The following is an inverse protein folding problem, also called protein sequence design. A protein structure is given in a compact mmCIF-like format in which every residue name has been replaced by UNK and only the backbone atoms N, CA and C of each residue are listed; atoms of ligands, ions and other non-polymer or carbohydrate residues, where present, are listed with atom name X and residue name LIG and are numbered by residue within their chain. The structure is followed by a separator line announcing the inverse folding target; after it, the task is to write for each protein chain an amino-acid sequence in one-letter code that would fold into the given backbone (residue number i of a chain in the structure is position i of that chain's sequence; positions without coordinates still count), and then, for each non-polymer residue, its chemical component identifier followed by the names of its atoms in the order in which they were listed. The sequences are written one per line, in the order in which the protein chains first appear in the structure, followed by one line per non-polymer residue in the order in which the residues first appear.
data_IF_545048488516
#
_entry.id   IF_545048488516
#
_cell.length_a   1.000
_cell.length_b   1.000
_cell.length_c   1.000
_cell.angle_alpha   90.00
_cell.angle_beta   90.00
_cell.angle_gamma   90.00
#
_symmetry.space_group_name_H-M   'P 1'
#
loop_
_entity.id
_entity.type
_entity.pdbx_description
1 polymer ?
#
# COMPACT_ATOMS: atom_id res chain seq x y z
N UNK A 1 -3.38 12.45 4.19
CA UNK A 1 -2.95 11.39 3.79
C UNK A 1 -1.87 10.78 4.06
N UNK A 2 -1.05 11.78 3.37
CA UNK A 2 0.08 11.66 2.90
C UNK A 2 0.65 11.12 4.29
N UNK A 3 0.44 12.26 5.52
CA UNK A 3 1.08 12.18 6.45
C UNK A 3 0.48 11.08 7.74
N UNK A 4 -0.39 10.17 7.19
CA UNK A 4 -1.04 9.66 7.51
C UNK A 4 -0.06 7.91 7.34
N UNK A 5 0.23 7.53 5.98
CA UNK A 5 0.93 6.83 5.15
C UNK A 5 2.12 6.83 5.77
N UNK A 6 2.53 7.83 6.31
CA UNK A 6 4.15 8.08 6.56
C UNK A 6 4.16 7.70 8.21
N UNK A 7 3.50 8.02 8.48
CA UNK A 7 3.41 6.95 9.71
C UNK A 7 2.77 5.82 10.46
N UNK A 8 1.87 5.34 9.26
CA UNK A 8 2.00 3.56 9.48
C UNK A 8 2.79 2.93 8.72
N UNK A 9 3.93 3.43 7.53
CA UNK A 9 5.03 3.02 6.83
C UNK A 9 6.14 2.89 8.10
N UNK A 10 6.34 3.55 8.96
CA UNK A 10 7.05 4.02 10.11
C UNK A 10 6.79 2.32 11.26
N UNK A 11 5.79 2.96 11.66
CA UNK A 11 5.58 2.04 12.35
C UNK A 11 4.89 0.36 12.29
N UNK A 12 4.78 0.16 10.99
CA UNK A 12 4.93 -1.15 10.17
C UNK A 12 6.24 -1.52 9.29
N UNK A 13 7.54 -1.00 9.45
CA UNK A 13 8.50 -1.63 9.10
C UNK A 13 7.95 -1.17 6.93
N UNK A 14 7.31 -0.56 6.37
CA UNK A 14 7.39 -1.04 5.07
C UNK A 14 8.88 -0.35 4.33
N UNK A 15 9.23 -0.87 3.78
CA UNK A 15 10.28 -0.60 2.49
C UNK A 15 9.88 0.97 2.04
N UNK A 16 11.01 1.50 1.47
CA UNK A 16 10.46 2.61 0.50
C UNK A 16 9.58 2.58 -0.45
N UNK A 17 9.50 1.32 -1.40
CA UNK A 17 8.91 1.19 -2.36
C UNK A 17 7.53 0.27 -1.94
N UNK A 18 7.30 -0.14 -0.73
CA UNK A 18 5.72 -0.29 -0.22
C UNK A 18 5.03 1.17 0.42
N UNK A 19 5.67 1.55 0.47
CA UNK A 19 5.20 3.27 0.96
C UNK A 19 5.10 3.90 -0.09
N UNK A 20 5.36 3.40 -0.96
CA UNK A 20 5.15 3.90 -2.62
C UNK A 20 3.78 3.90 -2.71
N UNK A 21 3.93 2.35 -2.93
CA UNK A 21 2.94 1.69 -3.50
C UNK A 21 1.44 1.63 -2.20
N UNK A 22 1.93 1.92 -1.23
CA UNK A 22 0.90 1.99 -0.11
C UNK A 22 -0.10 3.32 -0.91
N UNK A 23 0.54 4.72 -1.24
CA UNK A 23 -0.03 5.59 -1.39
C UNK A 23 -1.36 5.49 -2.66
N UNK A 24 -0.16 4.87 -3.43
CA UNK A 24 -1.56 4.14 -5.08
C UNK A 24 -2.38 3.82 -4.45
N UNK A 25 -2.37 2.45 -3.70
CA UNK A 25 -3.67 2.03 -2.88
C UNK A 25 -4.55 2.75 -2.39
N UNK A 26 -4.53 3.60 -1.55
CA UNK A 26 -4.82 4.55 -0.90
C UNK A 26 -5.56 5.59 -1.50
N UNK A 27 -5.38 5.83 -2.58
CA UNK A 27 -5.86 6.45 -3.88
C UNK A 27 -7.03 5.83 -4.71
N UNK A 28 -6.97 4.53 -4.72
CA UNK A 28 -7.95 3.70 -5.07
C UNK A 28 -6.92 3.01 -6.41
N UNK A 29 -6.12 2.90 -6.83
CA UNK A 29 -5.23 2.43 -7.55
C UNK A 29 -4.91 0.73 -7.59
N UNK A 30 -4.95 0.09 -8.66
CA UNK A 30 -4.60 -1.20 -8.74
C UNK A 30 -3.26 -1.74 -8.79
N UNK A 31 -2.52 -3.03 -8.93
CA UNK A 31 -1.80 -3.20 -9.68
C UNK A 31 -1.04 -3.40 -10.80
N UNK A 32 -2.25 -3.06 -12.04
CA UNK A 32 -1.91 -3.02 -13.11
C UNK A 32 -1.24 -1.36 -13.40
N UNK A 33 -1.96 -0.54 -12.79
CA UNK A 33 -1.63 0.87 -12.75
C UNK A 33 -0.67 1.15 -12.33
N UNK A 34 -0.29 0.68 -11.13
CA UNK A 34 1.19 0.84 -10.16
C UNK A 34 2.26 0.36 -10.54
N UNK A 35 2.13 -0.77 -11.57
CA UNK A 35 3.06 -1.96 -12.48
C UNK A 35 3.66 -0.40 -13.65
N UNK A 36 2.69 -0.19 -14.43
CA UNK A 36 2.76 0.90 -14.99
C UNK A 36 3.55 2.17 -14.92
N UNK A 37 2.84 2.55 -13.62
CA UNK A 37 3.69 3.82 -12.76
C UNK A 37 4.85 3.85 -12.55
N UNK A 38 5.06 2.54 -12.15
CA UNK A 38 6.35 2.66 -11.36
C UNK A 38 7.37 1.50 -11.86
N UNK A 39 7.12 1.26 -13.27
CA UNK A 39 8.04 0.57 -14.27
C UNK A 39 8.41 -0.74 -14.01
N UNK A 40 7.89 -1.77 -13.20
CA UNK A 40 7.68 -2.69 -12.63
C UNK A 40 6.44 -3.57 -13.27
N UNK A 41 6.91 -5.00 -13.13
CA UNK A 41 5.99 -5.79 -13.72
C UNK A 41 4.98 -5.95 -12.96
N UNK A 42 3.87 -6.16 -13.34
CA UNK A 42 2.26 -6.84 -12.57
C UNK A 42 2.55 -8.09 -11.82
N UNK A 43 3.47 -8.90 -11.97
CA UNK A 43 3.62 -9.68 -10.58
C UNK A 43 4.72 -9.31 -9.49
N UNK A 44 5.67 -8.05 -9.67
CA UNK A 44 6.15 -7.53 -9.08
C UNK A 44 5.40 -6.78 -8.20
N UNK A 45 4.33 -5.86 -8.78
CA UNK A 45 3.14 -5.21 -7.95
C UNK A 45 2.48 -5.94 -7.27
N UNK A 46 2.18 -7.03 -7.06
CA UNK A 46 1.19 -8.14 -6.98
C UNK A 46 1.97 -8.60 -5.92
N UNK A 47 3.32 -8.54 -5.75
CA UNK A 47 3.95 -9.35 -4.42
C UNK A 47 4.38 -7.79 -3.15
N UNK A 48 4.44 -6.85 -4.24
CA UNK A 48 4.66 -5.48 -2.67
C UNK A 48 3.55 -5.26 -2.56
N UNK A 49 2.22 -5.64 -2.61
CA UNK A 49 1.11 -5.19 -2.66
C UNK A 49 0.57 -6.32 -1.27
N UNK A 50 0.76 -7.78 -2.00
CA UNK A 50 0.70 -9.06 -0.45
C UNK A 50 1.36 -8.80 1.01
N UNK A 51 2.49 -8.05 0.43
CA UNK A 51 3.47 -7.71 1.37
C UNK A 51 3.05 -6.62 2.42
N UNK A 52 2.66 -5.64 1.90
CA UNK A 52 2.04 -4.33 2.47
C UNK A 52 0.65 -5.08 3.34
N UNK A 53 -0.27 -5.79 3.03
CA UNK A 53 -1.71 -6.49 3.48
C UNK A 53 -0.97 -7.18 4.45
N UNK A 54 0.07 -7.75 4.06
CA UNK A 54 0.94 -8.72 5.12
C UNK A 54 1.23 -8.01 6.48
N UNK A 55 2.23 -7.26 6.02
CA UNK A 55 2.68 -5.87 7.43
C UNK A 55 1.78 -5.61 8.31
N UNK A 56 0.98 -4.72 7.36
CA UNK A 56 -0.51 -4.23 7.93
C UNK A 56 -1.36 -5.00 8.55
N UNK A 57 -1.40 -6.49 8.55
CA UNK A 57 -2.16 -7.16 9.03
C UNK A 57 -4.04 -7.18 8.46
N UNK A 58 -4.19 -6.88 7.11
CA UNK A 58 -5.47 -6.91 7.02
C UNK A 58 -5.65 -7.60 5.31
N UNK A 59 -6.28 -8.35 5.55
CA UNK A 59 -7.07 -8.76 4.55
C UNK A 59 -7.75 -8.52 3.62
N UNK A 60 -8.27 -7.61 3.15
CA UNK A 60 -9.41 -6.47 2.60
C UNK A 60 -8.63 -4.93 1.99
N UNK A 61 -9.07 -4.99 0.61
CA UNK A 61 -8.89 -3.14 0.58
C UNK A 61 -9.68 -2.52 1.26
N UNK A 62 -10.82 -2.41 2.08
CA UNK A 62 -11.96 -1.98 2.87
C UNK A 62 -10.53 -2.38 4.26
N UNK A 63 -10.55 -2.92 4.44
CA UNK A 63 -9.50 -2.91 5.68
C UNK A 63 -8.17 -1.68 5.52
N UNK A 64 -7.72 -1.96 4.32
CA UNK A 64 -6.80 -1.30 4.21
C UNK A 64 -6.98 0.29 3.87
N UNK A 65 -7.93 -0.26 3.37
CA UNK A 65 -8.26 2.19 3.16
C UNK A 65 -9.00 2.44 4.72
N UNK A 66 -9.43 1.51 5.56
CA UNK A 66 -10.04 2.05 6.69
C UNK A 66 -8.86 2.07 7.48
N UNK A 67 -7.72 1.45 7.79
CA UNK A 67 -6.60 1.65 8.01
C UNK A 67 -5.61 2.95 7.93
N UNK A 68 -5.68 3.73 6.77
CA UNK A 68 -4.83 4.16 6.12
C UNK A 68 -5.73 5.53 5.91
N UNK A 69 -7.19 5.86 6.32
CA UNK A 69 -8.11 6.86 7.00
C UNK A 69 -8.12 7.48 8.41
N UNK A 70 -7.23 6.16 9.22
CA UNK A 70 -7.82 6.63 10.80
C UNK A 70 -8.92 6.22 10.94
N UNK A 71 -9.57 5.58 10.37
CA UNK A 71 -10.89 5.04 10.84
C UNK A 71 -11.30 4.36 12.29
N UNK A 72 -11.92 5.17 13.01
CA UNK A 72 -11.75 4.42 14.04
C UNK A 72 -13.15 3.39 14.18
#
# INVERSE_FOLDING_TARGET
QHERIVTLANGYALTKREREILQYLSLGYGSVYISKTLFISDNTARTHIRNIYRKLDVSSREELLSLVNGMK
#
